data_IF_052320438567
#
_entry.id   IF_052320438567
#
_cell.length_a   1.000
_cell.length_b   1.000
_cell.length_c   1.000
_cell.angle_alpha   90.00
_cell.angle_beta   90.00
_cell.angle_gamma   90.00
#
_symmetry.space_group_name_H-M   'P 1'
#
loop_
_entity.id
_entity.type
_entity.pdbx_description
1 polymer ?
#
# COMPACT_ATOMS: atom_id res chain seq x y z
N UNK A 1 18.95 -43.54 -42.21
CA UNK A 1 17.92 -42.05 -42.13
C UNK A 1 17.41 -42.33 -40.28
N UNK A 2 18.69 -41.57 -39.44
CA UNK A 2 17.88 -41.82 -37.86
C UNK A 2 17.68 -40.41 -37.67
N UNK A 3 16.27 -40.48 -36.85
CA UNK A 3 15.67 -39.68 -36.90
C UNK A 3 15.84 -38.97 -35.15
N UNK A 4 16.62 -38.09 -34.70
CA UNK A 4 17.00 -37.49 -33.67
C UNK A 4 15.94 -37.12 -32.81
N UNK A 5 15.38 -37.70 -31.91
CA UNK A 5 14.56 -37.59 -30.70
C UNK A 5 15.14 -36.44 -29.82
N UNK A 6 14.66 -35.12 -29.75
CA UNK A 6 14.70 -33.66 -28.94
C UNK A 6 14.14 -33.74 -27.92
N UNK A 7 14.56 -34.39 -26.88
CA UNK A 7 14.20 -34.55 -25.55
C UNK A 7 13.55 -33.29 -24.75
N UNK A 8 12.11 -32.49 -24.54
CA UNK A 8 12.50 -32.07 -24.26
C UNK A 8 12.27 -31.71 -22.47
N UNK A 9 13.05 -31.10 -22.31
CA UNK A 9 13.08 -31.09 -20.58
C UNK A 9 12.59 -30.24 -20.32
N UNK A 10 11.43 -30.63 -19.33
CA UNK A 10 10.57 -29.85 -18.93
C UNK A 10 10.92 -29.88 -17.37
N UNK A 11 11.26 -28.58 -17.43
CA UNK A 11 11.55 -27.94 -16.13
C UNK A 11 10.52 -27.48 -14.97
N UNK A 12 10.18 -28.90 -13.97
CA UNK A 12 9.27 -28.83 -12.94
C UNK A 12 9.91 -27.72 -11.85
N UNK A 13 9.28 -26.58 -12.04
CA UNK A 13 9.90 -25.52 -10.87
C UNK A 13 8.95 -25.99 -9.71
N UNK A 14 9.02 -26.79 -8.79
CA UNK A 14 8.64 -26.92 -7.59
C UNK A 14 9.18 -25.50 -6.58
N UNK A 15 8.40 -24.82 -6.73
CA UNK A 15 7.74 -23.78 -6.12
C UNK A 15 7.34 -24.79 -4.30
N UNK A 16 8.58 -24.43 -3.04
CA UNK A 16 8.08 -24.53 -2.16
C UNK A 16 7.15 -23.03 -1.82
N UNK A 17 6.40 -23.37 -1.63
CA UNK A 17 5.29 -22.22 -0.59
C UNK A 17 6.34 -20.82 0.24
N UNK A 18 6.57 -20.22 0.10
CA UNK A 18 7.26 -19.00 0.38
C UNK A 18 6.79 -18.46 1.53
N UNK A 19 6.14 -18.42 1.95
CA UNK A 19 5.37 -18.39 3.13
C UNK A 19 4.16 -19.22 4.01
N UNK A 20 4.34 -19.24 5.29
CA UNK A 20 3.78 -20.25 5.80
C UNK A 20 2.55 -19.43 7.13
N UNK A 21 1.49 -19.03 6.13
CA UNK A 21 0.58 -18.82 7.12
C UNK A 21 -0.21 -19.08 8.11
N UNK A 22 0.05 -18.52 9.72
CA UNK A 22 -0.84 -19.38 10.47
C UNK A 22 -1.46 -17.92 11.13
N UNK A 23 -2.84 -18.88 11.35
CA UNK A 23 -3.73 -17.67 11.57
C UNK A 23 -3.88 -17.89 12.80
N UNK A 24 -3.67 -16.96 13.77
CA UNK A 24 -4.15 -16.88 15.37
C UNK A 24 -5.41 -17.21 15.51
N UNK A 25 -5.88 -17.21 17.23
CA UNK A 25 -7.23 -17.16 17.48
C UNK A 25 -7.97 -15.86 17.26
N UNK A 26 -7.25 -14.97 16.70
CA UNK A 26 -8.25 -13.41 16.40
C UNK A 26 -8.06 -14.04 14.55
N UNK A 27 -9.23 -13.88 13.76
CA UNK A 27 -9.41 -14.47 12.49
C UNK A 27 -9.09 -12.90 12.21
N UNK A 28 -8.64 -12.21 12.27
CA UNK A 28 -7.77 -10.75 11.42
C UNK A 28 -6.61 -10.97 11.73
N UNK A 29 -6.02 -11.38 12.01
CA UNK A 29 -4.82 -11.45 13.13
C UNK A 29 -3.84 -12.75 12.05
N UNK A 30 -2.75 -12.78 11.12
CA UNK A 30 -1.93 -13.75 10.87
C UNK A 30 -0.69 -13.25 11.19
N UNK A 31 0.48 -14.60 10.81
CA UNK A 31 1.82 -14.47 10.96
C UNK A 31 2.26 -15.10 9.59
N UNK A 32 3.19 -14.10 8.88
CA UNK A 32 4.00 -14.42 7.74
C UNK A 32 5.16 -15.27 8.45
N UNK A 33 6.01 -15.80 7.69
CA UNK A 33 7.15 -16.47 7.74
C UNK A 33 8.47 -16.27 6.30
N UNK A 34 8.97 -15.17 6.36
CA UNK A 34 9.56 -15.53 5.00
C UNK A 34 10.60 -16.45 5.27
N UNK A 35 10.57 -17.37 3.85
CA UNK A 35 11.48 -18.63 4.65
C UNK A 35 13.01 -18.49 3.47
N UNK A 36 12.60 -17.19 2.15
CA UNK A 36 13.59 -17.35 1.59
C UNK A 36 14.41 -15.47 1.45
N UNK A 37 15.74 -15.14 1.62
CA UNK A 37 16.18 -14.12 0.92
C UNK A 37 16.13 -14.61 -0.45
N UNK A 38 15.51 -14.49 -1.40
CA UNK A 38 15.38 -13.88 -3.04
C UNK A 38 16.20 -12.90 -3.11
N UNK A 39 17.41 -12.89 -3.85
CA UNK A 39 18.13 -11.85 -4.08
C UNK A 39 17.14 -11.10 -5.49
N UNK A 40 16.32 -10.07 -4.90
CA UNK A 40 15.70 -9.15 -6.61
C UNK A 40 16.77 -8.58 -6.47
N UNK A 41 17.22 -8.36 -7.91
CA UNK A 41 17.57 -7.64 -8.51
C UNK A 41 17.05 -6.17 -9.36
N UNK A 42 16.57 -5.59 -7.99
CA UNK A 42 16.45 -4.42 -8.21
C UNK A 42 16.93 -3.56 -9.12
N UNK A 43 15.83 -4.00 -10.65
CA UNK A 43 16.22 -2.33 -11.77
C UNK A 43 15.27 -1.46 -11.42
N UNK A 44 15.95 -0.83 -10.81
CA UNK A 44 15.31 0.65 -11.04
C UNK A 44 15.09 1.10 -12.73
N UNK A 45 13.49 1.05 -12.41
CA UNK A 45 12.85 1.82 -13.95
C UNK A 45 14.05 2.83 -14.81
N UNK A 46 14.47 2.30 -15.54
CA UNK A 46 14.96 3.77 -16.33
C UNK A 46 14.56 5.00 -16.44
N UNK A 47 14.81 5.97 -16.16
CA UNK A 47 14.49 7.51 -15.88
C UNK A 47 13.49 7.84 -16.84
N UNK A 48 12.41 8.28 -17.16
CA UNK A 48 11.88 8.51 -18.44
C UNK A 48 10.39 7.43 -18.43
N UNK A 49 10.70 5.80 -17.63
CA UNK A 49 9.50 5.33 -18.23
C UNK A 49 8.78 5.24 -17.18
N UNK A 50 6.91 5.60 -17.82
CA UNK A 50 5.64 4.91 -17.16
C UNK A 50 5.97 3.77 -16.39
N UNK A 51 5.19 4.02 -15.37
CA UNK A 51 5.56 2.58 -14.16
C UNK A 51 3.88 2.11 -14.49
N UNK A 52 2.96 2.46 -14.94
CA UNK A 52 1.76 1.63 -15.05
C UNK A 52 1.93 1.77 -16.61
N UNK A 53 1.10 0.54 -17.56
CA UNK A 53 0.38 0.55 -18.75
C UNK A 53 -0.71 1.66 -18.78
N UNK A 54 -1.04 1.98 -20.72
CA UNK A 54 -1.83 2.58 -20.45
C UNK A 54 -3.16 2.15 -19.87
N UNK A 55 -4.45 3.32 -19.48
CA UNK A 55 -5.75 2.68 -19.24
C UNK A 55 -5.96 1.81 -20.30
N UNK A 56 -6.97 0.21 -19.50
CA UNK A 56 -7.92 -0.21 -20.70
C UNK A 56 -8.95 1.26 -21.35
N UNK A 57 -9.22 0.99 -22.82
CA UNK A 57 -10.25 1.49 -23.68
C UNK A 57 -11.21 1.48 -22.75
N UNK A 58 -11.99 2.74 -22.48
CA UNK A 58 -13.02 3.35 -21.33
C UNK A 58 -12.82 3.25 -20.33
N UNK A 59 -11.98 3.28 -19.82
CA UNK A 59 -11.93 3.37 -18.18
C UNK A 59 -11.42 4.66 -18.00
N UNK A 60 -12.64 5.05 -17.63
CA UNK A 60 -12.22 6.73 -17.20
C UNK A 60 -12.36 7.07 -15.59
N UNK A 61 -12.19 5.64 -14.84
CA UNK A 61 -12.29 5.86 -13.09
C UNK A 61 -10.89 6.51 -12.97
N UNK A 62 -10.91 7.57 -11.89
CA UNK A 62 -9.65 8.08 -11.43
C UNK A 62 -9.07 7.37 -10.75
N UNK A 63 -7.73 7.24 -10.71
CA UNK A 63 -6.34 6.33 -10.08
C UNK A 63 -6.29 6.48 -8.40
N UNK A 64 -6.85 5.32 -7.61
CA UNK A 64 -6.48 5.35 -6.23
C UNK A 64 -5.05 4.53 -6.35
N UNK A 65 -4.02 5.64 -5.46
CA UNK A 65 -2.55 5.14 -4.87
C UNK A 65 -2.78 4.88 -3.54
N UNK A 66 -2.93 3.27 -2.95
CA UNK A 66 -2.69 3.21 -1.40
C UNK A 66 -1.70 2.78 -1.24
N UNK A 67 -0.86 3.29 -0.16
CA UNK A 67 0.26 2.70 0.66
C UNK A 67 0.03 1.53 1.39
N UNK A 68 0.70 0.73 1.52
CA UNK A 68 0.41 -0.77 2.56
C UNK A 68 0.77 -0.32 4.21
N UNK A 69 1.56 -0.40 4.56
CA UNK A 69 2.32 -0.45 5.78
C UNK A 69 1.75 1.04 6.92
N UNK A 70 1.17 0.61 8.05
CA UNK A 70 0.75 1.60 8.86
C UNK A 70 -0.35 2.57 8.20
N UNK A 71 -0.97 1.97 6.63
CA UNK A 71 -1.97 2.62 6.22
C UNK A 71 -3.10 1.77 5.89
N UNK A 72 -3.36 0.51 5.16
CA UNK A 72 -4.00 -0.55 5.22
C UNK A 72 -3.69 -2.28 6.14
N UNK A 73 -2.13 -1.99 7.01
CA UNK A 73 -2.04 -3.25 7.74
C UNK A 73 -0.98 -2.65 9.04
N UNK A 74 -0.74 -3.27 9.47
CA UNK A 74 0.27 -2.87 10.61
C UNK A 74 0.90 -4.30 11.26
N UNK A 75 2.49 -4.04 10.75
CA UNK A 75 3.63 -5.31 10.92
C UNK A 75 4.17 -5.24 12.26
N UNK A 76 3.78 -6.09 13.03
CA UNK A 76 5.12 -6.67 14.39
C UNK A 76 6.12 -7.14 13.81
N UNK A 77 7.37 -6.96 13.96
CA UNK A 77 8.72 -7.87 14.47
C UNK A 77 8.65 -8.55 15.95
N UNK A 78 9.04 -10.12 15.72
CA UNK A 78 9.32 -10.58 17.29
C UNK A 78 10.66 -10.16 17.76
N UNK A 79 10.74 -8.80 18.94
CA UNK A 79 11.77 -8.48 19.24
C UNK A 79 12.58 -9.34 19.72
N UNK A 80 12.21 -10.80 20.34
CA UNK A 80 13.10 -11.70 20.55
C UNK A 80 13.70 -12.39 19.85
N UNK A 81 13.22 -12.46 18.77
CA UNK A 81 14.28 -12.92 17.69
C UNK A 81 14.57 -12.19 15.99
N UNK A 82 15.44 -10.83 16.54
CA UNK A 82 15.84 -9.83 15.41
C UNK A 82 16.33 -10.77 14.06
N UNK A 83 16.50 -12.39 14.02
CA UNK A 83 16.89 -12.66 13.11
C UNK A 83 15.97 -13.78 12.68
N UNK A 84 14.68 -13.67 13.29
CA UNK A 84 13.44 -14.17 12.51
C UNK A 84 12.85 -13.24 11.56
N UNK A 85 12.40 -14.13 10.42
CA UNK A 85 11.69 -13.51 9.57
C UNK A 85 10.11 -13.54 9.65
N UNK A 86 10.18 -13.74 10.63
CA UNK A 86 8.82 -13.89 11.35
C UNK A 86 8.00 -12.20 11.43
N UNK A 87 6.90 -12.24 10.88
CA UNK A 87 6.27 -11.20 11.13
C UNK A 87 4.61 -11.31 11.61
N UNK A 88 3.79 -10.46 12.25
CA UNK A 88 2.64 -11.18 12.72
C UNK A 88 1.83 -9.77 11.62
N UNK A 89 1.15 -9.83 11.12
CA UNK A 89 0.27 -9.08 10.48
C UNK A 89 -1.06 -8.47 10.39
N UNK A 90 -1.54 -7.56 11.28
CA UNK A 90 -2.25 -7.00 11.83
C UNK A 90 -3.47 -5.98 10.43
N UNK A 91 -4.53 -6.18 10.32
CA UNK A 91 -5.03 -5.73 9.01
C UNK A 91 -6.36 -4.68 9.90
N UNK A 92 -5.73 -3.54 9.09
CA UNK A 92 -6.56 -2.15 9.40
C UNK A 92 -8.30 -2.64 9.42
N UNK A 93 -8.84 -2.23 10.91
CA UNK A 93 -9.98 -2.32 10.71
C UNK A 93 -10.89 -1.83 9.72
N UNK A 94 -12.01 -2.38 8.73
CA UNK A 94 -12.48 -2.27 8.24
C UNK A 94 -11.91 -2.45 6.97
N UNK A 95 -10.96 -2.78 6.51
CA UNK A 95 -9.80 -2.76 5.02
C UNK A 95 -10.36 -3.59 4.11
N UNK A 96 -10.99 -4.58 4.78
CA UNK A 96 -11.41 -6.03 3.44
C UNK A 96 -12.86 -5.01 3.05
N UNK A 97 -13.82 -4.44 3.61
CA UNK A 97 -14.89 -3.90 3.09
C UNK A 97 -14.94 -2.50 2.14
N UNK A 98 -13.73 -1.26 2.89
CA UNK A 98 -13.09 -0.33 2.63
C UNK A 98 -12.46 -0.78 0.94
N UNK A 99 -11.54 -1.73 0.65
CA UNK A 99 -11.01 -2.53 -0.61
C UNK A 99 -12.26 -2.93 -1.46
N UNK A 100 -12.84 -3.73 -1.49
CA UNK A 100 -14.10 -4.09 -2.20
C UNK A 100 -14.72 -2.87 -2.61
N UNK A 101 -15.06 -1.78 -1.82
CA UNK A 101 -16.16 -0.57 -1.74
C UNK A 101 -15.00 0.31 -3.01
N UNK A 102 -13.97 0.59 -3.01
CA UNK A 102 -13.39 1.54 -3.52
C UNK A 102 -12.72 0.94 -5.09
N UNK A 103 -12.60 -0.21 -5.32
CA UNK A 103 -12.15 -1.19 -6.03
C UNK A 103 -13.46 -0.77 -7.51
N UNK A 104 -14.27 -0.86 -7.18
CA UNK A 104 -15.96 0.03 -8.46
C UNK A 104 -15.92 1.43 -7.82
N UNK A 105 -14.99 2.12 -7.71
CA UNK A 105 -15.15 3.66 -8.15
C UNK A 105 -14.02 3.96 -8.56
N UNK A 106 -12.68 3.08 -8.93
CA UNK A 106 -11.66 3.43 -9.08
C UNK A 106 -10.42 2.26 -9.73
N UNK A 107 -9.46 3.05 -10.10
CA UNK A 107 -8.49 1.90 -11.05
C UNK A 107 -7.51 2.12 -9.19
N UNK A 108 -7.44 0.69 -8.92
CA UNK A 108 -7.01 1.02 -7.64
C UNK A 108 -5.22 -0.08 -7.98
N UNK A 109 -4.35 1.23 -7.33
CA UNK A 109 -2.60 0.79 -7.22
C UNK A 109 -2.22 0.50 -5.65
N UNK A 110 -1.72 -0.38 -5.84
CA UNK A 110 -0.75 -0.59 -4.32
C UNK A 110 0.14 0.27 -4.46
N UNK A 111 1.00 1.31 -3.77
CA UNK A 111 2.45 1.67 -3.90
C UNK A 111 2.52 1.86 -2.81
N UNK A 112 3.97 0.91 -2.50
CA UNK A 112 4.73 0.47 -0.85
C UNK A 112 6.31 0.87 -0.90
N UNK A 113 6.73 1.35 -0.02
CA UNK A 113 8.31 1.12 -0.02
C UNK A 113 8.70 -0.25 0.27
N UNK A 114 8.00 -0.74 0.42
CA UNK A 114 8.49 -2.89 1.09
C UNK A 114 8.75 -3.41 -0.10
N UNK A 115 9.12 -4.44 0.07
CA UNK A 115 9.67 -5.43 -1.11
C UNK A 115 8.81 -6.45 -1.51
N UNK A 116 8.82 -6.60 -2.60
CA UNK A 116 7.93 -7.84 -3.11
C UNK A 116 7.48 -8.77 -2.19
N UNK A 117 8.38 -9.38 -2.08
CA UNK A 117 8.57 -10.94 -1.51
C UNK A 117 7.32 -10.86 0.02
N UNK A 118 7.56 -9.51 0.58
CA UNK A 118 6.54 -9.53 1.98
C UNK A 118 5.25 -8.49 1.91
N UNK A 119 5.44 -8.05 0.50
CA UNK A 119 4.22 -7.05 0.33
C UNK A 119 3.34 -7.86 -0.93
N UNK A 120 3.53 -8.57 -1.55
CA UNK A 120 2.64 -10.21 -2.30
C UNK A 120 2.02 -10.71 -1.65
N UNK A 121 2.55 -11.10 -1.10
CA UNK A 121 1.84 -12.23 0.74
C UNK A 121 0.48 -11.60 1.48
N UNK A 122 1.03 -10.28 1.67
CA UNK A 122 0.06 -9.35 2.56
C UNK A 122 -1.19 -9.26 1.90
N UNK A 123 -1.01 -8.54 0.28
CA UNK A 123 -1.84 -8.26 -0.68
C UNK A 123 -2.89 -9.61 -1.18
N UNK A 124 -2.09 -11.21 -1.69
CA UNK A 124 -2.83 -11.72 -2.04
C UNK A 124 -3.48 -12.58 -0.27
N UNK A 125 -3.68 -11.98 0.93
CA UNK A 125 -4.58 -12.28 1.82
C UNK A 125 -5.56 -10.99 1.46
N UNK A 126 -5.31 -9.85 0.92
CA UNK A 126 -6.18 -8.68 0.81
C UNK A 126 -7.00 -9.03 -0.17
N UNK A 127 -6.79 -9.34 -1.46
CA UNK A 127 -7.48 -9.48 -2.09
C UNK A 127 -7.24 -10.98 -2.89
N UNK A 128 -7.87 -12.07 -2.53
CA UNK A 128 -7.32 -13.52 -2.48
C UNK A 128 -8.12 -13.86 -4.08
N UNK A 129 -8.72 -12.96 -4.61
CA UNK A 129 -9.44 -12.96 -6.20
C UNK A 129 -8.14 -12.67 -7.36
N UNK A 130 -7.90 -11.53 -6.80
CA UNK A 130 -6.88 -10.73 -8.11
C UNK A 130 -7.41 -9.76 -8.86
N UNK A 131 -9.24 -9.44 -7.98
CA UNK A 131 -9.85 -8.19 -8.50
C UNK A 131 -10.26 -7.03 -8.09
N UNK A 132 -9.65 -6.50 -6.72
CA UNK A 132 -9.37 -5.08 -6.38
C UNK A 132 -8.12 -4.41 -6.80
N UNK A 133 -6.74 -5.53 -6.46
CA UNK A 133 -5.87 -4.59 -7.35
C UNK A 133 -5.50 -4.60 -8.59
N UNK A 134 -5.51 -3.35 -9.37
CA UNK A 134 -5.61 -3.17 -10.92
C UNK A 134 -3.60 -3.32 -10.80
N UNK A 135 -3.12 -2.81 -10.46
CA UNK A 135 -1.48 -2.95 -9.90
C UNK A 135 -0.59 -2.62 -8.69
N UNK A 136 0.18 -3.03 -8.57
CA UNK A 136 1.16 -3.42 -7.50
C UNK A 136 2.53 -2.61 -8.20
N UNK A 137 3.01 -1.73 -7.39
CA UNK A 137 4.13 -0.55 -7.40
C UNK A 137 5.24 -1.54 -5.88
N UNK A 138 6.33 -1.16 -5.88
CA UNK A 138 6.90 -1.78 -4.68
C UNK A 138 8.10 -0.70 -4.67
N UNK A 139 9.12 -0.91 -3.76
CA UNK A 139 10.48 -0.03 -3.31
C UNK A 139 10.94 -0.02 -4.33
N UNK A 140 11.31 -0.56 -5.50
CA UNK A 140 11.80 -0.46 -6.86
C UNK A 140 11.73 0.37 -7.16
N UNK A 141 10.41 1.00 -7.40
CA UNK A 141 9.45 1.57 -8.29
C UNK A 141 9.69 3.30 -7.53
N UNK A 142 9.57 3.27 -6.49
CA UNK A 142 10.01 4.44 -5.77
C UNK A 142 11.37 5.48 -6.64
N UNK A 143 11.42 6.40 -5.81
CA UNK A 143 12.20 7.61 -6.40
C UNK A 143 13.07 7.82 -4.91
N UNK A 144 14.52 7.46 -5.10
CA UNK A 144 14.85 7.86 -3.66
C UNK A 144 15.08 9.52 -3.49
N UNK A 145 15.13 10.02 -2.11
CA UNK A 145 15.42 11.60 -2.45
C UNK A 145 15.77 11.78 -0.61
N UNK A 146 16.69 12.46 -0.70
CA UNK A 146 17.20 12.61 0.36
C UNK A 146 17.09 11.86 1.63
N UNK A 147 17.54 10.61 1.46
CA UNK A 147 16.85 9.56 2.60
C UNK A 147 15.55 8.96 3.03
N UNK A 148 14.87 9.60 1.43
CA UNK A 148 13.68 8.86 1.40
C UNK A 148 12.94 8.04 0.45
N UNK A 149 12.14 7.26 0.36
CA UNK A 149 11.87 6.26 -0.84
C UNK A 149 10.31 7.61 -0.79
N UNK A 150 10.14 8.05 -1.96
CA UNK A 150 9.31 9.03 -2.52
C UNK A 150 7.90 8.32 -3.61
N UNK A 151 6.94 7.90 -3.58
CA UNK A 151 6.06 8.04 -4.52
C UNK A 151 6.05 8.84 -5.74
N UNK A 152 6.65 9.07 -6.78
CA UNK A 152 6.29 10.07 -7.94
C UNK A 152 4.96 9.41 -8.66
N UNK A 153 4.12 10.29 -8.46
CA UNK A 153 2.88 10.25 -8.86
C UNK A 153 2.94 10.64 -10.46
N UNK A 154 3.78 11.48 -10.74
CA UNK A 154 3.77 11.42 -12.28
C UNK A 154 4.27 10.42 -13.12
N UNK A 155 5.51 9.68 -12.77
CA UNK A 155 5.79 8.42 -13.60
C UNK A 155 4.17 7.43 -13.39
N UNK A 156 3.48 7.54 -13.09
CA UNK A 156 2.46 6.69 -13.14
C UNK A 156 1.26 6.54 -14.37
N UNK A 157 1.70 7.86 -15.48
CA UNK A 157 0.99 7.53 -16.62
C UNK A 157 -0.24 8.26 -16.60
N UNK A 158 -1.08 8.77 -15.57
CA UNK A 158 -2.30 9.11 -15.23
C UNK A 158 -2.09 10.67 -14.77
N UNK A 159 -3.32 11.24 -15.77
CA UNK A 159 -3.39 12.81 -15.08
C UNK A 159 -3.36 13.08 -14.18
N UNK A 160 -2.78 13.73 -13.77
CA UNK A 160 -2.59 14.23 -12.59
C UNK A 160 -4.12 15.16 -11.28
N UNK A 161 -4.75 15.45 -12.12
CA UNK A 161 -6.09 15.96 -11.79
C UNK A 161 -6.73 14.81 -11.78
N UNK A 162 -6.44 13.35 -11.91
CA UNK A 162 -7.28 12.22 -11.02
C UNK A 162 -6.41 11.65 -10.60
N UNK A 163 -4.82 11.73 -10.16
CA UNK A 163 -4.88 10.98 -9.13
C UNK A 163 -4.86 10.79 -7.41
N UNK A 164 -4.65 10.13 -6.84
CA UNK A 164 -5.11 10.60 -5.49
C UNK A 164 -4.27 9.45 -4.50
N UNK A 165 -3.53 9.76 -3.68
CA UNK A 165 -2.68 8.72 -2.97
C UNK A 165 -3.10 9.35 -1.27
N UNK A 166 -3.18 7.75 -1.07
CA UNK A 166 -3.27 7.72 0.44
C UNK A 166 -2.17 6.94 1.09
N UNK A 167 -1.89 8.31 2.20
CA UNK A 167 -0.49 7.50 2.30
C UNK A 167 -0.13 8.11 4.13
N UNK A 168 0.23 7.69 5.09
CA UNK A 168 0.60 7.95 6.53
C UNK A 168 2.02 9.28 5.92
N UNK A 169 2.73 8.74 5.95
CA UNK A 169 4.03 9.29 6.03
C UNK A 169 4.11 10.56 4.45
N UNK A 170 4.33 11.40 4.98
CA UNK A 170 4.39 12.83 4.31
C UNK A 170 5.56 12.93 3.39
N UNK A 171 6.62 12.21 3.33
CA UNK A 171 8.22 12.43 2.35
C UNK A 171 7.00 11.13 1.82
N UNK A 172 6.78 10.40 1.47
CA UNK A 172 6.06 9.26 0.29
C UNK A 172 5.64 10.83 -0.64
N UNK A 173 5.23 11.22 -0.18
CA UNK A 173 3.74 12.46 -0.84
C UNK A 173 4.81 13.37 -1.29
N UNK A 174 6.04 14.22 -0.92
CA UNK A 174 6.86 15.47 -0.88
C UNK A 174 6.83 15.91 -2.13
N UNK A 175 6.77 15.33 -3.56
CA UNK A 175 6.75 15.91 -4.82
C UNK A 175 5.57 16.26 -5.23
N UNK A 176 4.32 15.49 -5.09
CA UNK A 176 2.98 15.69 -5.16
C UNK A 176 1.83 15.90 -4.03
N UNK A 177 1.88 17.00 -3.08
CA UNK A 177 1.54 17.03 -2.26
C UNK A 177 -0.14 17.36 -2.18
N UNK A 178 -0.37 18.20 -3.20
CA UNK A 178 -1.81 18.41 -3.55
C UNK A 178 -2.64 16.96 -3.91
N UNK A 179 -1.80 16.13 -4.38
CA UNK A 179 -2.23 14.47 -4.56
C UNK A 179 -2.67 13.54 -3.57
N UNK A 180 -2.07 14.23 -2.28
CA UNK A 180 -2.37 13.17 -1.14
C UNK A 180 -3.63 13.61 -0.39
N UNK A 181 -4.15 12.42 0.60
CA UNK A 181 -5.00 12.39 0.88
C UNK A 181 -4.39 11.46 2.40
N UNK A 182 -3.63 12.33 3.48
CA UNK A 182 -3.15 11.87 4.74
C UNK A 182 -4.59 11.18 5.57
N UNK A 183 -3.13 10.03 6.06
CA UNK A 183 -4.37 9.15 7.05
C UNK A 183 -3.43 9.08 7.91
N UNK A 184 -3.90 8.62 9.06
CA UNK A 184 -2.78 8.27 10.36
C UNK A 184 -2.47 6.99 10.30
N UNK A 185 -1.21 7.08 10.75
CA UNK A 185 -0.45 5.42 10.96
C UNK A 185 -1.10 4.52 11.99
N UNK A 186 -1.80 3.71 11.29
CA UNK A 186 -2.58 2.36 12.09
C UNK A 186 -1.40 1.74 12.96
N UNK A 187 -1.17 1.59 14.69
CA UNK A 187 -0.14 0.91 14.58
C UNK A 187 -1.12 -0.22 15.81
N UNK A 188 -2.28 -0.77 14.89
CA UNK A 188 -2.93 -1.91 15.71
C UNK A 188 -3.91 -1.37 16.63
N UNK A 189 -4.57 -0.61 16.23
CA UNK A 189 -5.80 -0.23 17.33
C UNK A 189 -6.81 -0.83 16.87
N UNK A 190 -7.58 -1.86 17.30
CA UNK A 190 -8.59 -2.16 17.31
C UNK A 190 -10.01 -1.34 16.70
N UNK A 191 -10.10 -0.18 17.17
CA UNK A 191 -11.12 0.56 17.76
C UNK A 191 -11.07 1.79 16.21
N UNK A 192 -9.67 1.53 15.40
CA UNK A 192 -9.38 2.60 14.65
C UNK A 192 -10.89 2.69 13.51
N UNK A 193 -11.37 3.97 13.19
CA UNK A 193 -11.75 4.51 12.17
C UNK A 193 -11.60 5.08 10.94
N UNK A 194 -10.71 5.35 11.00
CA UNK A 194 -9.80 6.16 9.69
C UNK A 194 -10.34 5.49 8.45
N UNK A 195 -10.19 4.63 8.09
CA UNK A 195 -10.52 4.15 6.72
C UNK A 195 -11.61 4.16 5.93
N UNK A 196 -13.06 4.65 7.35
CA UNK A 196 -14.52 4.87 6.92
C UNK A 196 -14.49 6.31 6.93
N UNK A 197 -13.06 7.43 7.57
CA UNK A 197 -13.58 8.60 6.79
C UNK A 197 -12.92 8.88 5.49
N UNK A 198 -11.50 8.25 5.31
CA UNK A 198 -10.75 7.89 4.21
C UNK A 198 -12.07 7.53 3.01
N UNK A 199 -12.63 5.99 3.19
CA UNK A 199 -13.98 6.00 2.46
C UNK A 199 -15.06 7.05 1.75
N UNK A 200 -15.15 8.15 3.05
CA UNK A 200 -16.72 9.29 3.16
C UNK A 200 -15.36 9.98 1.70
N UNK A 201 -14.58 10.35 2.33
CA UNK A 201 -13.48 11.32 1.66
C UNK A 201 -13.60 11.24 -0.32
N UNK A 202 -13.55 9.76 -0.12
CA UNK A 202 -13.25 9.10 -1.59
C UNK A 202 -14.67 8.86 -2.54
N UNK A 203 -15.80 8.83 -1.94
CA UNK A 203 -16.85 8.91 -2.36
C UNK A 203 -17.63 10.17 -2.71
N UNK A 204 -16.90 11.36 -1.80
CA UNK A 204 -16.94 12.68 -2.62
C UNK A 204 -16.67 13.30 -3.88
N UNK A 205 -15.25 12.54 -4.06
CA UNK A 205 -14.55 12.90 -5.09
C UNK A 205 -14.30 11.93 -6.38
N UNK A 206 -15.08 10.54 -6.17
CA UNK A 206 -14.69 9.92 -7.14
C UNK A 206 -15.25 10.20 -8.35
N UNK A 207 -16.18 11.39 -8.45
CA UNK A 207 -16.86 11.56 -9.92
C UNK A 207 -16.55 13.26 -10.20
N UNK A 208 -15.58 13.64 -9.34
CA UNK A 208 -14.63 15.17 -9.93
C UNK A 208 -13.85 15.08 -11.30
N UNK A 209 -13.91 15.73 -12.07
CA UNK A 209 -12.77 15.97 -13.16
C UNK A 209 -11.33 16.55 -12.29
N UNK A 210 -11.24 17.07 -11.18
CA UNK A 210 -10.17 17.27 -10.63
C UNK A 210 -10.39 17.21 -9.34
N UNK A 211 -9.49 16.33 -8.65
CA UNK A 211 -9.57 15.62 -7.12
C UNK A 211 -9.00 17.27 -5.93
N UNK A 212 -7.92 17.70 -6.84
CA UNK A 212 -6.78 18.39 -6.11
C UNK A 212 -7.27 19.62 -5.08
N UNK A 213 -8.47 20.53 -5.64
CA UNK A 213 -9.08 21.46 -4.71
C UNK A 213 -9.80 20.57 -3.31
N UNK A 214 -10.85 19.33 -3.64
CA UNK A 214 -11.24 18.50 -2.61
C UNK A 214 -10.34 18.00 -1.54
N UNK A 215 -9.35 17.48 -1.78
CA UNK A 215 -8.02 17.01 -1.06
C UNK A 215 -7.58 18.16 -0.01
N UNK A 216 -6.80 19.26 -1.13
CA UNK A 216 -6.54 20.55 -0.25
C UNK A 216 -7.78 20.62 0.80
N UNK A 217 -8.69 20.59 0.79
CA UNK A 217 -9.83 21.44 1.62
C UNK A 217 -9.63 20.25 2.58
N UNK A 218 -9.71 18.95 2.66
CA UNK A 218 -9.40 17.93 3.42
C UNK A 218 -8.37 17.74 4.62
N UNK A 219 -6.82 18.15 3.66
CA UNK A 219 -5.94 18.27 4.40
C UNK A 219 -5.58 19.48 5.80
N UNK A 220 -6.54 20.36 5.25
CA UNK A 220 -6.37 21.66 5.88
C UNK A 220 -7.29 21.33 6.98
N UNK A 221 -8.79 20.47 7.30
CA UNK A 221 -9.26 19.85 8.68
C UNK A 221 -8.22 18.99 8.87
N UNK A 222 -7.38 17.92 8.48
CA UNK A 222 -6.49 17.05 8.99
C UNK A 222 -5.68 17.42 9.93
N UNK A 223 -5.01 18.24 9.74
CA UNK A 223 -3.71 19.30 9.89
C UNK A 223 -4.68 19.57 11.30
N UNK A 224 -5.62 20.46 11.31
CA UNK A 224 -5.56 21.00 12.44
C UNK A 224 -6.26 19.94 13.62
N UNK A 225 -6.44 18.45 13.33
CA UNK A 225 -6.95 17.63 13.85
C UNK A 225 -5.62 17.30 14.64
N UNK A 226 -4.54 17.40 13.95
CA UNK A 226 -3.52 16.46 14.49
C UNK A 226 -2.57 17.16 15.59
N UNK A 227 -2.65 18.59 15.50
CA UNK A 227 -2.23 19.34 16.30
C UNK A 227 -2.60 19.67 17.29
N UNK A 228 -4.45 19.68 17.42
CA UNK A 228 -5.23 19.92 18.22
C UNK A 228 -4.95 18.32 19.69
N UNK A 229 -5.15 17.71 18.91
CA UNK A 229 -4.47 16.32 19.84
C UNK A 229 -3.21 15.79 20.74
N UNK A 230 -2.27 16.79 19.60
CA UNK A 230 -0.58 16.74 20.57
C UNK A 230 -0.62 17.63 21.72
N UNK A 231 -1.27 18.61 21.75
CA UNK A 231 -1.82 19.70 22.85
C UNK A 231 -2.68 19.09 23.74
N UNK A 232 -3.60 18.02 23.63
CA UNK A 232 -3.87 16.82 25.13
C UNK A 232 -2.96 15.98 25.34
N UNK A 233 -2.55 15.36 24.67
CA UNK A 233 -1.89 14.25 25.26
C UNK A 233 -0.19 14.73 25.93
N UNK A 234 0.21 15.92 25.42
CA UNK A 234 0.85 16.70 26.25
C UNK A 234 0.85 16.96 27.65
N UNK A 235 -0.68 17.60 27.22
CA UNK A 235 -1.10 17.92 29.09
C UNK A 235 -1.42 17.26 30.10
N UNK A 236 -1.97 15.68 29.52
CA UNK A 236 -2.06 14.51 30.30
C UNK A 236 -0.88 13.97 31.26
N UNK A 237 0.08 13.98 30.74
CA UNK A 237 1.86 13.65 30.93
C UNK A 237 2.64 14.41 31.87
N UNK A 238 2.24 15.93 31.86
CA UNK A 238 2.39 16.98 32.76
C UNK A 238 1.80 17.02 33.94
N UNK A 239 0.48 16.21 34.60
CA UNK A 239 0.10 16.13 35.34
C UNK A 239 0.12 14.61 36.36
N UNK A 240 1.28 13.92 36.14
CA UNK A 240 1.56 12.97 36.98
C UNK A 240 2.78 12.71 37.05
N UNK A 241 3.34 13.90 37.37
CA UNK A 241 4.99 14.18 37.85
C UNK A 241 4.69 14.98 39.37
#
# INVERSE_FOLDING_TARGET
>A
MAASKVAKHQHQSNSVPIAQVWRDEHPDRYVLTVKEKRTYRTRYPLTGQMLLPPKKINDERATLVLDLDETLIHSKYDPQDPLSLTVTVIPRPHVKPFLTTISNWYEVVVFTASLPFYADEILDDLDPNGEIFHHRLYRQHCSYFQGVFVKDLERLGRPMNQVILVDNFPGAYMMQPRNALPIRSFLGDPNDRELLQVRRVLKLVKDKTNVRPFLKRYQRHWTARTYLKKDTDDDESANLA
#
